data_IF_610573026501
#
_entry.id   IF_610573026501
#
_cell.length_a   1.000
_cell.length_b   1.000
_cell.length_c   1.000
_cell.angle_alpha   90.00
_cell.angle_beta   90.00
_cell.angle_gamma   90.00
#
_symmetry.space_group_name_H-M   'P 1'
#
loop_
_entity.id
_entity.type
_entity.pdbx_description
1 polymer ?
#
# COMPACT_ATOMS: atom_id res chain seq x y z
N UNK A 1 2.73 -4.53 -7.30
CA UNK A 1 2.74 -3.90 -5.65
C UNK A 1 4.17 -3.14 -6.34
N UNK A 2 4.50 -2.28 -5.35
CA UNK A 2 5.84 -1.30 -5.95
C UNK A 2 5.96 -0.98 -4.19
N UNK A 3 7.46 -1.31 -3.67
CA UNK A 3 8.05 -0.87 -2.23
C UNK A 3 7.93 0.65 -2.49
N UNK A 4 7.46 1.04 -1.54
CA UNK A 4 7.59 2.76 -0.99
C UNK A 4 8.25 3.09 0.29
N UNK A 5 8.42 2.57 0.36
CA UNK A 5 9.80 2.79 1.98
C UNK A 5 10.66 3.65 2.20
N UNK A 6 10.89 4.10 0.83
CA UNK A 6 12.48 4.70 0.95
C UNK A 6 11.15 6.67 0.65
N UNK A 7 10.43 6.40 -0.55
CA UNK A 7 10.09 7.17 -0.52
C UNK A 7 8.88 7.80 0.73
N UNK A 8 8.64 7.20 1.22
CA UNK A 8 7.73 7.85 2.82
C UNK A 8 8.76 8.25 3.30
N UNK A 9 10.09 7.82 4.00
CA UNK A 9 11.10 8.30 4.71
C UNK A 9 11.36 9.79 4.46
N UNK A 10 11.66 9.71 3.34
CA UNK A 10 12.06 11.08 1.84
C UNK A 10 11.44 12.07 2.24
N UNK A 11 9.90 11.52 2.41
CA UNK A 11 8.72 12.66 2.48
C UNK A 11 8.81 12.68 3.80
N UNK A 12 9.36 12.42 4.94
CA UNK A 12 9.00 12.65 5.86
C UNK A 12 10.44 12.72 7.24
N UNK A 13 11.28 13.81 7.00
CA UNK A 13 12.54 14.24 7.42
C UNK A 13 12.45 14.32 9.09
N UNK A 14 10.98 14.63 9.23
CA UNK A 14 10.90 15.07 11.12
C UNK A 14 11.29 14.19 11.87
N UNK A 15 10.94 12.44 11.05
CA UNK A 15 10.58 11.58 11.77
C UNK A 15 12.05 11.34 12.68
N UNK A 16 13.02 12.03 12.52
CA UNK A 16 14.48 11.53 13.05
C UNK A 16 14.53 12.56 14.88
N UNK A 17 13.73 12.92 14.58
CA UNK A 17 13.44 13.97 16.05
C UNK A 17 12.36 13.63 17.19
N UNK A 18 11.46 12.23 16.37
CA UNK A 18 10.59 11.46 17.21
C UNK A 18 10.58 10.50 18.35
N UNK A 19 11.01 10.47 19.22
CA UNK A 19 11.28 9.42 20.56
C UNK A 19 9.90 8.51 20.53
N UNK A 20 9.21 8.53 20.45
CA UNK A 20 8.07 7.44 20.42
C UNK A 20 6.98 8.58 19.79
N UNK A 21 6.39 7.62 18.50
CA UNK A 21 4.99 7.82 17.80
C UNK A 21 4.14 7.18 16.89
N UNK A 22 3.44 7.81 16.49
CA UNK A 22 2.67 6.76 15.48
C UNK A 22 2.69 7.23 14.10
N UNK A 23 3.11 7.03 12.70
CA UNK A 23 3.25 7.16 11.65
C UNK A 23 1.58 6.33 11.09
N UNK A 24 0.73 7.48 11.09
CA UNK A 24 -0.42 7.30 10.10
C UNK A 24 -0.35 7.33 8.34
N UNK A 25 -0.34 6.71 7.28
CA UNK A 25 -0.17 6.46 5.78
C UNK A 25 -1.79 6.80 5.80
N UNK A 26 -2.62 7.25 4.95
CA UNK A 26 -3.99 7.25 4.33
C UNK A 26 -3.76 7.76 2.74
N UNK A 27 -4.14 6.49 1.69
CA UNK A 27 -3.81 6.66 0.75
C UNK A 27 -5.57 7.00 0.17
N UNK A 28 -5.63 8.55 -0.65
CA UNK A 28 -6.20 8.73 -1.00
C UNK A 28 -7.29 7.87 -2.58
N UNK A 29 -7.15 7.17 -2.50
CA UNK A 29 -7.95 6.14 -3.45
C UNK A 29 -9.07 5.07 -3.45
N UNK A 30 -10.04 4.24 -3.95
CA UNK A 30 -10.34 3.56 -3.65
C UNK A 30 -9.83 2.05 -4.44
N UNK A 31 -9.34 2.27 -5.63
CA UNK A 31 -8.93 1.23 -6.27
C UNK A 31 -6.81 0.26 -5.92
N UNK A 32 -6.79 1.11 -5.41
CA UNK A 32 -5.59 1.30 -4.93
C UNK A 32 -5.44 1.00 -3.60
N UNK A 33 -4.44 0.15 -2.89
CA UNK A 33 -4.17 -0.49 -0.93
C UNK A 33 -2.90 -0.10 -0.92
N UNK A 34 -2.54 0.55 0.41
CA UNK A 34 -1.38 -0.05 1.45
C UNK A 34 -1.42 -1.70 2.14
N UNK A 35 0.14 -2.17 1.88
CA UNK A 35 0.44 -3.04 2.57
C UNK A 35 1.75 -3.01 3.44
N UNK A 36 2.15 -3.89 4.20
CA UNK A 36 3.30 -4.63 4.98
C UNK A 36 3.56 -5.82 4.58
N UNK A 37 4.61 -6.03 4.15
CA UNK A 37 4.81 -7.35 3.87
C UNK A 37 6.84 -7.50 3.68
N UNK A 38 7.23 -8.64 2.80
CA UNK A 38 8.24 -8.96 2.80
C UNK A 38 9.02 -8.05 1.59
N UNK A 39 10.30 -7.21 2.22
CA UNK A 39 10.67 -6.89 1.59
C UNK A 39 12.42 -7.21 0.38
N UNK A 40 12.45 -8.08 1.03
CA UNK A 40 14.07 -8.89 0.29
C UNK A 40 13.64 -10.23 -0.52
N UNK A 41 12.98 -10.60 -0.68
CA UNK A 41 12.90 -11.77 -2.14
C UNK A 41 11.86 -10.53 -3.17
N UNK A 42 12.72 -10.53 -4.20
CA UNK A 42 11.69 -9.90 -5.59
C UNK A 42 10.53 -10.26 -6.34
N UNK A 43 10.13 -11.87 -5.85
CA UNK A 43 9.06 -12.72 -6.22
C UNK A 43 8.18 -12.66 -5.46
N UNK A 44 8.08 -11.95 -4.04
CA UNK A 44 7.37 -11.61 -3.56
C UNK A 44 5.86 -10.86 -3.60
N UNK A 45 6.29 -9.45 -4.41
CA UNK A 45 5.32 -8.56 -5.21
C UNK A 45 4.25 -9.52 -6.55
N UNK A 46 4.98 -10.20 -6.77
CA UNK A 46 4.19 -10.83 -7.99
C UNK A 46 3.44 -12.33 -7.59
N UNK A 47 4.14 -13.00 -6.24
CA UNK A 47 3.11 -14.24 -6.01
C UNK A 47 1.64 -13.21 -5.13
N UNK A 48 1.92 -12.07 -4.81
CA UNK A 48 1.15 -11.80 -4.07
C UNK A 48 0.12 -11.08 -5.40
N UNK A 49 0.34 -10.19 -6.32
CA UNK A 49 -0.21 -9.80 -7.75
C UNK A 49 -0.96 -11.34 -8.05
N UNK A 50 -0.39 -12.44 -8.27
CA UNK A 50 -1.00 -13.66 -8.42
C UNK A 50 -2.05 -14.05 -7.75
N UNK A 51 -1.80 -14.15 -6.54
CA UNK A 51 -2.94 -14.36 -5.22
C UNK A 51 -4.19 -13.55 -5.21
N UNK A 52 -3.71 -12.42 -5.46
CA UNK A 52 -4.77 -11.04 -5.74
C UNK A 52 -6.08 -11.40 -7.04
N UNK A 53 -5.35 -11.88 -8.19
CA UNK A 53 -6.06 -11.95 -9.46
C UNK A 53 -6.71 -13.46 -9.42
N UNK A 54 -6.66 -14.50 -8.79
CA UNK A 54 -7.17 -15.19 -8.17
C UNK A 54 -8.50 -14.60 -7.44
N UNK A 55 -8.73 -14.01 -6.31
CA UNK A 55 -9.57 -13.90 -5.64
C UNK A 55 -10.67 -12.77 -5.82
N UNK A 56 -9.90 -11.90 -6.76
CA UNK A 56 -10.47 -11.15 -7.67
C UNK A 56 -10.65 -11.06 -9.23
N UNK A 57 -10.81 -11.90 -10.13
CA UNK A 57 -10.30 -12.16 -11.00
C UNK A 57 -11.28 -11.18 -11.89
N UNK A 58 -10.79 -10.28 -13.27
CA UNK A 58 -11.38 -9.51 -13.62
C UNK A 58 -12.54 -10.10 -14.65
N UNK A 59 -12.17 -11.36 -15.07
CA UNK A 59 -13.50 -11.94 -16.09
C UNK A 59 -14.62 -12.17 -15.31
N UNK A 60 -14.59 -12.40 -13.74
CA UNK A 60 -15.93 -12.75 -13.06
C UNK A 60 -16.71 -11.26 -13.61
N UNK A 61 -18.19 -11.79 -13.48
CA UNK A 61 -19.42 -11.21 -14.04
C UNK A 61 -19.46 -9.66 -12.83
N UNK A 62 -18.84 -8.53 -12.78
CA UNK A 62 -19.06 -7.80 -11.79
C UNK A 62 -19.73 -6.94 -12.85
N UNK A 63 -20.65 -5.87 -11.66
CA UNK A 63 -21.60 -5.02 -12.81
C UNK A 63 -20.94 -3.65 -12.63
N UNK A 64 -19.85 -3.87 -12.18
CA UNK A 64 -19.19 -2.48 -12.23
C UNK A 64 -18.23 -2.35 -12.72
N UNK A 65 -18.26 -1.74 -14.24
CA UNK A 65 -17.19 -1.52 -15.25
C UNK A 65 -17.00 -0.39 -15.88
N UNK A 66 -17.48 0.44 -15.39
CA UNK A 66 -17.20 1.90 -15.65
C UNK A 66 -16.16 2.16 -16.58
N UNK A 67 -15.21 2.35 -15.99
CA UNK A 67 -13.65 2.09 -16.18
C UNK A 67 -13.09 0.78 -16.53
N UNK A 68 -13.42 0.23 -17.27
CA UNK A 68 -12.90 -1.30 -17.56
C UNK A 68 -13.09 -2.50 -16.95
N UNK A 69 -12.28 -3.66 -17.44
CA UNK A 69 -12.61 -5.25 -16.78
C UNK A 69 -12.29 -5.23 -15.45
N UNK A 70 -10.94 -4.00 -15.00
CA UNK A 70 -10.13 -4.24 -13.84
C UNK A 70 -10.61 -2.90 -13.03
N UNK A 71 -12.07 -2.67 -13.13
CA UNK A 71 -12.52 -1.60 -12.38
C UNK A 71 -12.56 -2.08 -10.65
N UNK A 72 -13.83 -3.41 -11.00
CA UNK A 72 -14.73 -3.33 -9.97
C UNK A 72 -13.37 -4.30 -9.12
N UNK A 73 -12.78 -5.65 -9.61
CA UNK A 73 -11.75 -6.44 -8.98
C UNK A 73 -10.91 -5.60 -8.43
N UNK A 74 -10.22 -3.88 -8.68
CA UNK A 74 -9.22 -3.05 -8.14
C UNK A 74 -10.08 -2.64 -6.72
N UNK A 75 -11.26 -2.65 -6.65
CA UNK A 75 -12.30 -1.72 -5.88
C UNK A 75 -12.31 -3.20 -4.47
N UNK A 76 -12.08 -4.21 -5.24
CA UNK A 76 -12.76 -5.43 -4.22
C UNK A 76 -11.24 -5.86 -3.47
N UNK A 77 -10.13 -5.78 -4.30
CA UNK A 77 -8.30 -5.45 -3.91
C UNK A 77 -8.20 -4.56 -3.05
N UNK A 78 -8.46 -3.97 -3.22
CA UNK A 78 -8.33 -2.22 -2.28
C UNK A 78 -8.92 -2.51 -1.30
N UNK A 79 -10.54 -2.94 -1.21
CA UNK A 79 -11.50 -3.32 -0.10
C UNK A 79 -10.60 -4.27 1.14
N UNK A 80 -9.79 -5.54 0.35
CA UNK A 80 -9.53 -6.50 0.92
C UNK A 80 -8.07 -6.38 2.20
N UNK A 81 -7.05 -5.15 1.21
CA UNK A 81 -6.00 -4.68 2.17
C UNK A 81 -6.51 -3.47 2.58
N UNK A 82 -7.02 -2.77 2.42
CA UNK A 82 -7.35 -0.88 3.15
C UNK A 82 -6.60 0.07 2.18
N UNK A 83 -6.96 1.07 2.82
CA UNK A 83 -6.09 1.97 2.20
C UNK A 83 -5.09 3.00 3.07
N UNK A 84 -5.17 2.13 4.45
CA UNK A 84 -4.17 3.12 5.55
C UNK A 84 -3.67 2.43 6.32
N UNK A 85 -2.45 2.27 6.49
CA UNK A 85 -1.48 1.54 7.51
C UNK A 85 -1.32 2.91 8.73
N UNK A 86 -1.08 2.21 10.19
CA UNK A 86 -0.03 3.29 11.20
C UNK A 86 0.96 2.04 11.67
N UNK A 87 1.72 2.60 11.59
CA UNK A 87 3.17 2.13 11.55
C UNK A 87 3.86 2.94 13.04
N UNK A 88 4.05 2.27 13.81
CA UNK A 88 5.00 2.63 15.49
C UNK A 88 6.18 3.40 14.87
N UNK A 89 7.07 4.39 15.77
CA UNK A 89 7.72 5.25 15.49
C UNK A 89 8.31 5.07 16.79
N UNK A 90 9.98 5.15 16.89
CA UNK A 90 10.47 5.23 17.63
C UNK A 90 11.85 5.76 17.48
N UNK A 91 12.73 6.49 18.34
CA UNK A 91 14.17 6.91 18.40
C UNK A 91 14.52 7.34 16.71
N UNK A 92 14.05 7.85 16.21
CA UNK A 92 14.18 8.81 15.00
C UNK A 92 12.94 7.65 13.58
N UNK A 93 13.28 6.00 13.44
CA UNK A 93 12.64 5.77 13.00
C UNK A 93 11.46 4.57 12.95
N UNK A 94 10.98 4.11 11.76
CA UNK A 94 9.84 3.47 11.53
C UNK A 94 9.96 1.98 12.19
N UNK A 95 9.50 1.12 13.40
CA UNK A 95 9.40 0.46 14.16
C UNK A 95 9.18 -0.82 13.17
N UNK A 96 9.77 -0.77 12.18
CA UNK A 96 9.42 -2.11 11.15
C UNK A 96 10.43 -3.35 11.45
N UNK A 97 9.89 -4.64 11.20
CA UNK A 97 10.76 -5.81 11.35
C UNK A 97 11.66 -5.57 10.22
N UNK A 98 12.47 -6.53 10.32
CA UNK A 98 13.63 -6.68 9.44
C UNK A 98 13.01 -7.32 7.88
N UNK A 99 12.10 -7.85 8.01
CA UNK A 99 11.90 -8.54 6.41
C UNK A 99 10.34 -7.16 6.01
N UNK A 100 9.94 -6.34 6.86
CA UNK A 100 9.09 -5.39 6.53
C UNK A 100 9.19 -4.61 5.91
N UNK A 101 8.39 -3.96 4.62
CA UNK A 101 8.04 -2.71 4.12
C UNK A 101 6.88 -2.39 3.72
N UNK A 102 6.90 -0.92 2.93
CA UNK A 102 5.78 -0.20 2.87
C UNK A 102 5.16 -0.43 1.36
N UNK A 103 4.20 -1.29 1.19
CA UNK A 103 4.19 -1.64 -0.29
C UNK A 103 2.68 -0.35 -0.64
N UNK A 104 2.67 0.09 -2.18
CA UNK A 104 1.92 0.70 -2.64
C UNK A 104 1.21 -0.51 -3.66
N UNK A 105 -0.20 -1.19 -3.45
CA UNK A 105 -0.70 -1.97 -4.03
C UNK A 105 -1.86 -1.33 -5.48
N UNK A 106 -1.28 -1.13 -7.10
CA UNK A 106 -1.65 -0.29 -7.65
C UNK A 106 -2.55 -1.90 -8.16
N UNK A 107 -3.56 -1.96 -8.36
CA UNK A 107 -4.63 -2.82 -8.86
C UNK A 107 -5.18 -2.49 -10.28
N UNK A 108 -4.76 -1.79 -10.91
CA UNK A 108 -5.01 -1.10 -12.01
C UNK A 108 -4.00 -0.78 -13.17
N UNK A 109 -4.38 -1.36 -14.31
CA UNK A 109 -3.34 -1.76 -15.08
C UNK A 109 -3.24 -0.46 -15.61
N UNK A 110 -3.88 0.25 -15.70
CA UNK A 110 -2.97 1.90 -16.30
C UNK A 110 -2.85 2.40 -14.93
N UNK A 111 -1.97 3.36 -15.43
CA UNK A 111 -0.58 4.02 -14.50
C UNK A 111 -1.85 4.94 -14.13
N UNK A 112 -1.51 5.01 -12.98
CA UNK A 112 -2.14 6.52 -12.25
C UNK A 112 -1.72 7.21 -11.28
N UNK A 113 -1.39 8.74 -10.64
CA UNK A 113 -0.77 9.14 -9.71
C UNK A 113 -1.59 9.15 -8.49
N UNK A 114 -1.24 8.81 -7.45
CA UNK A 114 -1.33 8.35 -5.82
C UNK A 114 -1.64 9.38 -4.56
N UNK A 115 -2.18 9.70 -4.30
CA UNK A 115 -1.82 10.82 -2.93
C UNK A 115 -1.86 9.88 -2.26
N UNK A 116 -0.78 10.07 -1.23
CA UNK A 116 -0.84 9.50 0.07
C UNK A 116 -0.55 10.51 1.34
N UNK A 117 -1.26 10.16 1.95
CA UNK A 117 -1.01 11.86 3.09
C UNK A 117 0.03 10.79 4.26
N UNK A 118 0.32 11.67 4.85
CA UNK A 118 1.42 11.09 5.97
C UNK A 118 0.91 11.66 6.79
N UNK A 119 0.43 11.30 8.40
CA UNK A 119 0.21 11.98 9.78
C UNK A 119 1.36 11.58 10.67
N UNK A 120 2.40 12.07 10.99
CA UNK A 120 2.76 11.86 12.40
C UNK A 120 2.57 12.22 13.59
N UNK A 121 2.36 11.05 14.70
CA UNK A 121 1.88 11.78 15.87
C UNK A 121 3.53 11.40 17.08
N UNK A 122 3.41 12.38 17.76
CA UNK A 122 4.25 12.19 19.16
C UNK A 122 4.16 13.26 20.12
#
# INVERSE_FOLDING_TARGET
>A
MRMITNEVLEALPEIDTVPVGLLHLFLQHTSASLSINENADPDVPGDLVMGLDRIAPDHFPYRHTVEGEDDMPAHLKSSLFGVSLTIPVGEGRLLLGTWQGIYLCEHRRIRHRRNLILTLMF
#
